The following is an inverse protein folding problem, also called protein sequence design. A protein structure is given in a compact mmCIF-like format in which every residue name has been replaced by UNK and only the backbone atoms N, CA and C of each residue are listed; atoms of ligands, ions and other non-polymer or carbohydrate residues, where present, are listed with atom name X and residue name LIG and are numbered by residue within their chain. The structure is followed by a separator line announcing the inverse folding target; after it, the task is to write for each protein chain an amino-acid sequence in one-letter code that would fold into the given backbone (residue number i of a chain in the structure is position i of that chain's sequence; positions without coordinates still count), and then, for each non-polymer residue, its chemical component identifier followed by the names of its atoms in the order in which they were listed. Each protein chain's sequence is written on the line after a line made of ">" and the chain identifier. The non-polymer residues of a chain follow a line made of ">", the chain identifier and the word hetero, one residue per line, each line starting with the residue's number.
data_IF_978739945571
#
_entry.id   IF_978739945571
#
_cell.length_a   1.000
_cell.length_b   1.000
_cell.length_c   1.000
_cell.angle_alpha   90.00
_cell.angle_beta   90.00
_cell.angle_gamma   90.00
#
_symmetry.space_group_name_H-M   'P 1'
#
loop_
_entity.id
_entity.type
_entity.pdbx_description
1 polymer ?
#
# COMPACT_ATOMS: atom_id res chain seq x y z
N UNK A 1 26.09 6.03 34.02
CA UNK A 1 27.04 7.13 34.45
C UNK A 1 27.40 7.84 33.25
N UNK A 2 27.18 9.39 33.38
CA UNK A 2 27.74 10.29 31.96
C UNK A 2 29.01 11.22 32.93
N UNK A 3 29.75 11.44 32.00
CA UNK A 3 30.47 12.75 32.52
C UNK A 3 30.35 14.05 32.28
N UNK A 4 30.31 15.22 33.24
CA UNK A 4 29.58 16.07 32.94
C UNK A 4 30.74 16.98 31.97
N UNK A 5 30.00 17.23 30.97
CA UNK A 5 30.48 18.40 29.92
C UNK A 5 30.11 19.72 30.14
N UNK A 6 31.41 20.70 30.50
CA UNK A 6 30.94 22.08 30.59
C UNK A 6 30.74 22.96 29.56
N UNK A 7 31.03 22.56 28.40
CA UNK A 7 31.46 23.12 26.67
C UNK A 7 29.81 23.51 26.21
N UNK A 8 29.99 24.43 26.31
CA UNK A 8 28.28 25.18 25.83
C UNK A 8 28.06 24.54 24.01
N UNK A 9 26.96 24.12 24.33
CA UNK A 9 26.26 23.12 22.96
C UNK A 9 26.97 22.02 22.98
N UNK A 10 27.97 21.55 23.35
CA UNK A 10 28.14 19.71 23.42
C UNK A 10 27.28 18.80 24.09
N UNK A 11 26.85 17.88 23.05
CA UNK A 11 25.76 16.94 23.33
C UNK A 11 26.65 15.65 23.81
N UNK A 12 26.07 15.27 24.85
CA UNK A 12 26.63 14.36 25.13
C UNK A 12 25.53 12.93 25.13
N UNK A 13 25.74 12.33 24.38
CA UNK A 13 24.38 11.51 23.98
C UNK A 13 25.29 9.71 23.55
N UNK A 14 25.62 9.13 24.65
CA UNK A 14 25.80 7.27 24.02
C UNK A 14 25.01 6.79 23.26
N UNK A 15 25.95 6.25 22.27
CA UNK A 15 25.20 5.77 20.75
C UNK A 15 24.11 4.32 21.18
N UNK A 16 24.34 3.66 21.94
CA UNK A 16 23.15 2.53 23.15
C UNK A 16 22.20 3.29 23.29
N UNK A 17 22.28 4.37 24.00
CA UNK A 17 21.11 4.98 24.54
C UNK A 17 20.11 5.93 23.10
N UNK A 18 20.34 6.01 22.34
CA UNK A 18 19.74 6.59 21.31
C UNK A 18 19.54 5.46 20.44
N UNK A 19 20.31 4.56 20.28
CA UNK A 19 19.68 3.17 19.55
C UNK A 19 17.95 2.41 20.91
N UNK A 20 18.16 2.54 21.56
CA UNK A 20 17.20 1.91 23.55
C UNK A 20 16.42 3.42 22.84
N UNK A 21 16.25 3.98 22.89
CA UNK A 21 15.09 5.35 22.49
C UNK A 21 14.39 5.39 21.31
N UNK A 22 15.06 4.91 20.36
CA UNK A 22 15.00 4.98 19.42
C UNK A 22 13.63 3.41 18.72
N UNK A 23 14.39 2.54 19.20
CA UNK A 23 13.85 1.24 19.69
C UNK A 23 12.54 1.52 20.64
N UNK A 24 12.24 1.88 21.36
CA UNK A 24 10.95 2.59 22.30
C UNK A 24 10.19 3.16 21.69
N UNK A 25 10.54 4.49 21.26
CA UNK A 25 9.59 5.17 20.01
C UNK A 25 8.64 4.21 18.81
N UNK A 26 9.66 3.59 18.21
CA UNK A 26 9.06 2.74 17.36
C UNK A 26 8.11 1.73 18.26
N UNK A 27 8.05 1.39 19.37
CA UNK A 27 7.37 -0.10 20.16
C UNK A 27 6.15 0.70 20.13
N UNK A 28 6.46 2.30 21.05
CA UNK A 28 5.15 3.10 21.30
C UNK A 28 4.50 3.41 20.06
N UNK A 29 4.97 3.68 18.47
CA UNK A 29 4.04 3.83 17.83
C UNK A 29 3.34 2.71 17.15
N UNK A 30 4.00 1.30 17.38
CA UNK A 30 3.44 0.55 17.09
C UNK A 30 1.95 0.21 17.90
N UNK A 31 2.24 0.01 19.14
CA UNK A 31 0.99 -0.02 20.06
C UNK A 31 -0.09 0.56 19.86
N UNK A 32 0.06 2.29 19.62
CA UNK A 32 -0.72 3.09 19.16
C UNK A 32 -1.62 2.89 18.12
N UNK A 33 -0.93 2.32 17.02
CA UNK A 33 -1.59 2.24 16.08
C UNK A 33 -2.06 1.22 15.91
N UNK A 34 -2.21 0.18 16.82
CA UNK A 34 -2.60 -1.22 17.17
C UNK A 34 -4.29 -0.47 17.91
N UNK A 35 -3.74 0.12 18.68
CA UNK A 35 -5.20 0.91 19.57
C UNK A 35 -6.31 1.37 18.91
N UNK A 36 -5.39 2.54 18.14
CA UNK A 36 -6.37 3.13 16.54
C UNK A 36 -6.90 2.68 16.36
N UNK A 37 -6.45 1.14 15.52
CA UNK A 37 -7.45 0.46 14.72
C UNK A 37 -8.43 -0.47 15.21
N UNK A 38 -7.83 -0.76 16.51
CA UNK A 38 -9.09 -1.85 17.58
C UNK A 38 -10.08 -0.80 17.77
N UNK A 39 -10.32 0.39 18.04
CA UNK A 39 -11.08 1.23 18.35
C UNK A 39 -11.80 1.39 17.08
N UNK A 40 -12.01 1.17 16.08
CA UNK A 40 -12.61 1.36 15.12
C UNK A 40 -13.67 0.15 14.88
N UNK A 41 -13.73 -0.77 15.60
CA UNK A 41 -15.07 -1.70 16.18
C UNK A 41 -14.79 -3.29 16.05
N UNK A 42 -15.47 -3.84 16.59
CA UNK A 42 -15.24 -5.12 16.83
C UNK A 42 -14.68 -6.06 15.47
N UNK A 43 -15.18 -5.96 14.10
CA UNK A 43 -14.37 -6.76 12.95
C UNK A 43 -13.31 -6.19 12.58
N UNK A 44 -12.59 -4.97 13.05
CA UNK A 44 -11.09 -4.59 12.67
C UNK A 44 -10.73 -5.31 14.14
N UNK A 45 -10.84 -5.13 14.99
CA UNK A 45 -10.05 -6.16 16.19
C UNK A 45 -10.28 -7.54 16.18
N UNK A 46 -11.51 -8.20 15.26
CA UNK A 46 -10.99 -9.46 15.15
C UNK A 46 -9.79 -9.78 13.92
N UNK A 47 -10.06 -9.04 13.10
CA UNK A 47 -9.13 -8.82 11.72
C UNK A 47 -7.70 -8.59 12.08
N UNK A 48 -7.49 -7.83 13.25
CA UNK A 48 -6.02 -7.83 13.94
C UNK A 48 -5.38 -9.16 14.46
N UNK A 49 -6.64 -9.68 14.83
CA UNK A 49 -6.24 -11.10 16.14
C UNK A 49 -5.70 -11.88 15.01
N UNK A 50 -6.70 -11.64 13.82
CA UNK A 50 -6.22 -12.64 12.53
C UNK A 50 -4.97 -12.47 12.02
N UNK A 51 -4.27 -11.51 12.18
CA UNK A 51 -2.95 -11.01 10.70
C UNK A 51 -2.21 -10.94 12.00
N UNK A 52 -2.22 -11.41 13.25
CA UNK A 52 -1.19 -11.46 14.24
C UNK A 52 -1.21 -12.97 14.55
N UNK A 53 -1.83 -13.78 13.98
CA UNK A 53 -1.96 -15.14 13.66
C UNK A 53 -1.08 -15.78 12.58
N UNK A 54 -0.91 -14.75 11.54
CA UNK A 54 -0.35 -15.01 10.29
C UNK A 54 1.56 -14.51 9.95
N UNK A 55 2.03 -14.96 9.20
CA UNK A 55 3.71 -15.23 9.53
C UNK A 55 3.95 -13.79 8.45
N UNK A 56 3.75 -12.36 8.82
CA UNK A 56 3.92 -11.38 8.45
C UNK A 56 3.95 -10.34 8.76
N UNK A 57 3.87 -9.03 8.96
CA UNK A 57 4.44 -7.79 9.69
C UNK A 57 3.47 -7.28 10.34
N UNK A 58 2.61 -7.30 11.16
CA UNK A 58 1.39 -6.56 11.43
C UNK A 58 1.13 -4.69 10.99
N UNK A 59 2.45 -4.43 11.77
CA UNK A 59 2.65 -2.85 11.78
C UNK A 59 2.41 -2.16 10.05
N UNK A 60 2.73 -2.99 9.40
CA UNK A 60 2.99 -2.82 7.79
C UNK A 60 1.54 -2.79 7.48
N UNK A 61 0.81 -3.39 7.64
CA UNK A 61 -0.73 -3.59 7.38
C UNK A 61 -1.73 -3.13 7.80
N UNK A 62 -1.52 -2.69 9.52
CA UNK A 62 -2.29 -1.87 10.03
C UNK A 62 -1.91 -0.14 9.63
N UNK A 63 -0.92 0.40 9.55
CA UNK A 63 -0.53 1.55 9.06
C UNK A 63 -1.06 1.80 7.51
N UNK A 64 -1.21 0.53 6.63
CA UNK A 64 -1.72 0.94 5.69
C UNK A 64 -3.66 0.62 5.73
N UNK A 65 -4.34 0.25 5.86
CA UNK A 65 -5.65 -0.06 7.12
C UNK A 65 -5.84 1.33 7.33
N UNK A 66 -4.99 1.60 8.74
CA UNK A 66 -5.58 3.47 9.15
C UNK A 66 -4.77 4.63 8.02
N UNK A 67 -4.39 4.16 6.95
CA UNK A 67 -4.19 4.91 5.63
C UNK A 67 -5.64 5.04 4.87
N UNK A 68 -6.30 4.10 4.45
CA UNK A 68 -7.26 3.16 3.78
C UNK A 68 -8.64 4.28 4.71
N UNK A 69 -8.66 4.03 6.05
CA UNK A 69 -9.32 4.98 6.92
C UNK A 69 -9.88 6.35 6.67
N UNK A 70 -8.53 7.14 7.14
CA UNK A 70 -8.57 8.60 6.27
C UNK A 70 -8.75 8.60 5.11
N UNK A 71 -8.76 8.10 3.79
CA UNK A 71 -8.94 7.70 2.46
C UNK A 71 -10.57 7.72 1.75
N UNK A 72 -11.45 6.55 2.32
CA UNK A 72 -12.04 5.72 2.76
C UNK A 72 -13.42 6.26 3.39
N UNK A 73 -12.96 6.76 4.86
CA UNK A 73 -13.93 7.09 5.51
C UNK A 73 -14.23 5.59 6.39
N UNK A 74 -14.46 5.47 7.71
CA UNK A 74 -14.40 4.40 8.85
C UNK A 74 -15.50 3.12 8.52
N UNK A 75 -17.17 3.73 8.09
CA UNK A 75 -17.74 2.94 7.38
C UNK A 75 -17.64 1.82 6.17
N UNK A 76 -16.75 2.51 5.33
CA UNK A 76 -16.73 1.62 3.95
C UNK A 76 -15.73 0.61 4.28
N UNK A 77 -14.10 1.40 5.03
CA UNK A 77 -13.32 0.24 5.52
C UNK A 77 -13.78 -0.62 6.44
N UNK A 78 -14.53 -1.11 7.07
CA UNK A 78 -15.30 -2.04 7.74
C UNK A 78 -15.94 -2.70 7.57
N UNK A 79 -17.07 -2.41 6.30
CA UNK A 79 -17.42 -3.22 5.62
C UNK A 79 -16.40 -3.66 4.55
N UNK A 80 -15.25 -3.57 4.34
CA UNK A 80 -14.42 -4.41 3.34
C UNK A 80 -13.40 -4.68 4.25
N UNK A 81 -13.72 -4.76 5.56
CA UNK A 81 -12.61 -5.83 6.42
C UNK A 81 -13.78 -6.80 7.25
N UNK A 82 -15.39 -6.54 6.94
CA UNK A 82 -16.17 -6.95 7.25
C UNK A 82 -16.12 -8.58 6.39
N UNK A 83 -16.12 -8.23 4.52
CA UNK A 83 -15.76 -9.06 3.63
C UNK A 83 -14.81 -9.60 3.76
N UNK A 84 -13.61 -9.30 3.82
CA UNK A 84 -12.33 -9.72 4.29
C UNK A 84 -12.13 -11.23 5.23
N UNK A 85 -12.85 -10.73 5.83
CA UNK A 85 -12.62 -11.72 7.18
C UNK A 85 -13.68 -13.01 6.79
N UNK A 86 -15.16 -12.79 6.23
CA UNK A 86 -15.70 -13.90 5.44
C UNK A 86 -15.00 -14.58 4.55
N UNK A 87 -14.28 -14.05 4.06
CA UNK A 87 -13.12 -14.75 2.88
C UNK A 87 -11.80 -15.24 3.52
N UNK A 88 -11.78 -15.17 4.72
CA UNK A 88 -10.46 -15.37 5.55
C UNK A 88 -9.27 -14.61 5.09
N UNK A 89 -9.31 -14.02 4.60
CA UNK A 89 -7.79 -13.07 3.83
C UNK A 89 -7.88 -11.88 4.95
N UNK A 90 -6.99 -11.98 4.94
CA UNK A 90 -5.67 -11.09 5.84
C UNK A 90 -4.68 -10.09 5.34
N UNK A 91 -5.09 -9.59 4.73
CA UNK A 91 -4.32 -8.34 3.86
C UNK A 91 -4.60 -6.84 3.52
N UNK A 92 -4.29 -6.28 3.69
CA UNK A 92 -4.25 -4.60 3.49
C UNK A 92 -4.43 -4.63 1.75
N UNK A 93 -4.01 -5.49 1.68
CA UNK A 93 -3.85 -4.86 -0.28
C UNK A 93 -5.23 -5.27 -0.46
N UNK A 94 -5.60 -6.46 0.11
CA UNK A 94 -6.94 -7.00 -0.44
C UNK A 94 -8.34 -6.44 0.13
N UNK A 95 -8.16 -5.39 1.22
CA UNK A 95 -8.87 -4.50 1.96
C UNK A 95 -9.08 -3.34 0.82
N UNK A 96 -7.94 -3.11 -0.05
CA UNK A 96 -7.76 -1.79 -0.49
C UNK A 96 -8.64 -2.23 -1.80
N UNK A 97 -8.23 -3.32 -2.34
CA UNK A 97 -8.88 -3.94 -3.68
C UNK A 97 -10.42 -3.52 -3.49
N UNK A 98 -11.30 -4.19 -2.70
CA UNK A 98 -12.55 -4.79 -2.43
C UNK A 98 -12.97 -3.07 -2.12
N UNK A 99 -12.50 -2.32 -1.33
CA UNK A 99 -12.67 -0.72 -1.35
C UNK A 99 -12.89 -0.20 -2.88
N UNK A 100 -12.27 -0.21 -3.97
CA UNK A 100 -11.79 0.17 -4.76
C UNK A 100 -12.99 -0.38 -5.68
N UNK A 101 -13.17 -1.89 -5.91
CA UNK A 101 -14.41 -2.02 -6.68
C UNK A 101 -15.31 -1.91 -6.03
N UNK A 102 -16.00 -1.80 -4.46
CA UNK A 102 -17.24 -1.06 -4.09
C UNK A 102 -17.18 0.40 -4.93
N UNK A 103 -16.52 1.67 -4.76
CA UNK A 103 -16.48 2.84 -5.42
C UNK A 103 -16.63 2.36 -6.99
N UNK A 104 -15.77 1.45 -7.68
CA UNK A 104 -16.43 1.82 -8.91
C UNK A 104 -17.75 0.83 -9.30
N UNK A 105 -18.44 0.00 -8.54
CA UNK A 105 -20.14 0.03 -8.45
C UNK A 105 -21.03 0.96 -8.17
N UNK A 106 -20.51 1.55 -7.13
CA UNK A 106 -21.23 3.17 -7.25
C UNK A 106 -20.93 4.26 -7.90
N UNK A 107 -20.18 4.17 -8.92
CA UNK A 107 -19.14 5.24 -9.99
C UNK A 107 -18.74 6.55 -9.39
N UNK A 108 -18.13 6.42 -8.18
CA UNK A 108 -17.87 7.45 -7.02
C UNK A 108 -16.61 7.44 -7.73
N UNK A 109 -16.13 8.77 -7.87
CA UNK A 109 -14.66 9.11 -8.06
C UNK A 109 -13.41 8.58 -7.25
N UNK A 110 -12.50 8.61 -7.56
CA UNK A 110 -11.05 8.22 -6.87
C UNK A 110 -11.11 9.26 -5.52
N UNK A 111 -10.69 8.36 -4.55
CA UNK A 111 -10.98 9.54 -3.11
C UNK A 111 -9.43 10.15 -3.15
N UNK A 112 -8.51 10.04 -4.00
CA UNK A 112 -7.61 10.84 -4.02
C UNK A 112 -7.30 11.28 -5.74
N UNK A 113 -7.59 12.25 -5.81
CA UNK A 113 -7.58 13.33 -7.46
C UNK A 113 -5.87 13.20 -7.76
N UNK A 114 -5.36 12.46 -8.80
CA UNK A 114 -3.99 12.56 -9.37
C UNK A 114 -3.66 13.59 -9.58
N UNK A 115 -2.92 14.94 -8.61
CA UNK A 115 -2.36 16.08 -8.78
C UNK A 115 -0.95 15.43 -9.34
N UNK A 116 -1.10 15.81 -10.68
CA UNK A 116 0.85 16.15 -11.15
C UNK A 116 1.45 17.61 -10.36
N UNK A 117 2.93 17.25 -9.88
CA UNK A 117 3.52 18.19 -9.47
C UNK A 117 3.98 19.16 -10.84
N UNK A 118 3.62 19.06 -11.80
CA UNK A 118 3.72 19.92 -12.79
C UNK A 118 2.89 19.71 -13.93
N UNK A 119 1.62 20.61 -13.39
CA UNK A 119 0.28 20.29 -14.24
C UNK A 119 0.65 20.67 -15.89
N UNK A 120 1.53 21.80 -16.45
CA UNK A 120 1.73 22.23 -17.66
C UNK A 120 2.19 21.01 -18.58
N UNK A 121 2.90 20.00 -17.61
CA UNK A 121 3.25 19.08 -18.45
C UNK A 121 2.46 17.60 -19.25
N UNK A 122 1.30 17.53 -18.33
CA UNK A 122 0.13 17.24 -18.92
C UNK A 122 -0.91 18.04 -19.74
N UNK A 123 -1.06 18.61 -19.91
CA UNK A 123 -2.13 19.57 -20.60
C UNK A 123 -1.71 20.11 -21.64
N UNK A 124 -0.19 19.60 -22.20
CA UNK A 124 0.05 19.64 -24.27
C UNK A 124 0.34 18.42 -23.75
N UNK A 125 -0.14 16.86 -23.40
CA UNK A 125 0.16 15.72 -23.88
C UNK A 125 -1.07 15.43 -24.70
N UNK A 126 -1.61 15.36 -25.51
CA UNK A 126 -2.29 15.09 -26.52
C UNK A 126 -2.09 13.87 -26.72
N UNK A 127 -2.69 12.81 -26.11
CA UNK A 127 -2.97 11.17 -26.53
C UNK A 127 -3.80 10.77 -27.37
N UNK A 128 -3.38 10.59 -28.83
CA UNK A 128 -4.11 9.68 -29.91
C UNK A 128 -5.02 8.18 -29.03
N UNK A 129 -6.11 8.55 -29.73
CA UNK A 129 -7.18 7.46 -29.35
C UNK A 129 -6.16 6.07 -29.58
N UNK A 130 -6.10 5.22 -28.97
CA UNK A 130 -5.50 3.61 -29.59
C UNK A 130 -6.47 3.18 -30.48
N UNK A 131 -5.36 2.81 -31.53
CA UNK A 131 -6.15 2.21 -32.63
C UNK A 131 -5.89 0.36 -32.53
N UNK A 132 -6.87 -0.21 -32.18
CA UNK A 132 -6.66 -1.30 -31.96
C UNK A 132 -6.14 -2.12 -33.20
N UNK A 133 -6.34 -1.70 -34.03
CA UNK A 133 -5.90 -2.84 -35.14
C UNK A 133 -4.62 -2.46 -35.45
N UNK A 134 -3.82 -1.39 -34.74
CA UNK A 134 -2.31 -1.41 -34.62
C UNK A 134 -1.84 -2.32 -34.13
N UNK A 135 -2.35 -3.21 -33.08
CA UNK A 135 -1.75 -3.93 -31.76
C UNK A 135 -1.84 -5.36 -32.77
N UNK A 136 -2.97 -5.51 -33.55
CA UNK A 136 -3.51 -6.93 -34.05
C UNK A 136 -2.45 -7.17 -35.14
N UNK A 137 -1.67 -5.94 -36.09
CA UNK A 137 -0.40 -6.15 -36.93
C UNK A 137 0.73 -6.60 -35.77
N UNK A 138 0.66 -6.53 -34.73
CA UNK A 138 2.20 -6.54 -34.25
C UNK A 138 2.52 -8.23 -33.81
N UNK A 139 1.08 -9.10 -33.48
CA UNK A 139 0.84 -9.88 -33.33
C UNK A 139 0.96 -11.04 -34.28
N UNK A 140 0.92 -10.73 -35.72
CA UNK A 140 0.84 -11.45 -37.07
C UNK A 140 2.47 -10.95 -37.50
N UNK A 141 2.59 -10.76 -37.15
CA UNK A 141 4.75 -10.20 -37.47
C UNK A 141 5.46 -11.47 -36.55
N UNK A 142 4.52 -12.12 -35.56
CA UNK A 142 5.66 -12.54 -34.61
C UNK A 142 5.28 -14.01 -35.05
N UNK A 143 4.64 -14.17 -35.64
CA UNK A 143 4.10 -16.19 -35.86
C UNK A 143 4.82 -16.15 -37.17
N UNK A 144 5.56 -15.27 -37.99
CA UNK A 144 6.47 -15.42 -39.30
C UNK A 144 7.70 -15.53 -39.41
N UNK A 145 8.43 -15.39 -37.82
CA UNK A 145 9.72 -15.39 -37.66
C UNK A 145 9.99 -16.49 -37.51
N UNK A 146 9.56 -17.67 -36.86
CA UNK A 146 9.49 -18.90 -36.24
C UNK A 146 9.79 -19.59 -37.28
N UNK A 147 8.67 -19.43 -38.59
CA UNK A 147 8.93 -20.55 -40.09
C UNK A 147 9.95 -20.62 -40.32
N UNK A 148 10.94 -19.65 -40.55
CA UNK A 148 12.08 -19.47 -41.11
C UNK A 148 13.58 -20.13 -41.05
N UNK A 149 13.17 -21.00 -39.65
CA UNK A 149 14.68 -21.57 -38.94
C UNK A 149 14.53 -23.20 -38.84
N UNK A 150 14.18 -23.37 -39.81
CA UNK A 150 14.14 -24.82 -39.63
C UNK A 150 14.27 -25.83 -40.99
N UNK A 151 14.69 -24.98 -41.91
CA UNK A 151 15.27 -25.75 -43.26
C UNK A 151 16.99 -25.56 -43.52
N UNK A 152 17.97 -26.54 -42.60
CA UNK A 152 19.71 -26.47 -43.29
C UNK A 152 19.31 -28.20 -42.66
N UNK A 153 19.01 -29.11 -43.76
CA UNK A 153 20.16 -30.21 -43.47
C UNK A 153 21.29 -30.27 -44.04
N UNK A 154 22.66 -30.50 -43.64
CA UNK A 154 23.55 -31.50 -43.90
C UNK A 154 24.61 -31.91 -43.06
#
# INVERSE_FOLDING_TARGET
>A
RHDRCYQKGQWIVHPDDRLAALKMRRRRQADGRAEEFDALGPEAREFHLKLLAMPVKPTVHLRRLLTLVRLYGRRDVLAAIGQALAYQTYDAAYVETLLLQQRRRRELPSPTPLQPKRRELIEDIYLEEPDPAKYDRLCDDSDNEDSANEENPS
#
